data_IF_190251087550
#
_entry.id   IF_190251087550
#
_cell.length_a   1.000
_cell.length_b   1.000
_cell.length_c   1.000
_cell.angle_alpha   90.00
_cell.angle_beta   90.00
_cell.angle_gamma   90.00
#
_symmetry.space_group_name_H-M   'P 1'
#
loop_
_entity.id
_entity.type
_entity.pdbx_description
1 polymer ?
#
# COMPACT_ATOMS: atom_id res chain seq x y z
N UNK A 1 -44.51 -39.68 10.93
CA UNK A 1 -44.77 -38.47 11.04
C UNK A 1 -43.78 -37.11 11.81
N UNK A 2 -42.95 -37.53 11.38
CA UNK A 2 -42.13 -36.64 10.02
C UNK A 2 -42.22 -35.12 10.69
N UNK A 3 -41.57 -34.77 11.61
CA UNK A 3 -41.25 -33.09 11.27
C UNK A 3 -39.84 -32.85 11.13
N UNK A 4 -39.26 -32.61 9.81
CA UNK A 4 -38.02 -32.52 9.02
C UNK A 4 -37.82 -30.74 9.57
N UNK A 5 -37.07 -30.19 10.82
CA UNK A 5 -37.19 -28.81 10.94
C UNK A 5 -36.11 -28.52 10.12
N UNK A 6 -36.51 -27.94 9.13
CA UNK A 6 -35.13 -26.78 7.68
C UNK A 6 -35.02 -25.69 9.01
N UNK A 7 -33.60 -25.75 8.93
CA UNK A 7 -32.99 -24.36 10.32
C UNK A 7 -32.89 -23.37 9.10
N UNK A 8 -33.30 -22.16 8.78
CA UNK A 8 -32.47 -21.24 8.24
C UNK A 8 -31.89 -20.32 8.82
N UNK A 9 -30.46 -20.43 8.87
CA UNK A 9 -29.47 -19.21 9.31
C UNK A 9 -29.49 -17.63 8.34
N UNK A 10 -29.13 -16.77 8.11
CA UNK A 10 -29.24 -15.89 7.38
C UNK A 10 -28.28 -14.68 8.07
N UNK A 11 -27.37 -14.39 7.32
CA UNK A 11 -26.44 -13.42 7.58
C UNK A 11 -26.81 -11.73 7.02
N UNK A 12 -26.81 -10.63 7.44
CA UNK A 12 -27.00 -9.23 7.18
C UNK A 12 -26.05 -8.24 7.59
N UNK A 13 -26.13 -7.38 6.84
CA UNK A 13 -25.12 -6.18 6.57
C UNK A 13 -25.75 -4.91 6.66
N UNK A 14 -25.25 -3.94 7.69
CA UNK A 14 -25.39 -2.44 7.52
C UNK A 14 -24.55 -1.58 6.83
N UNK A 15 -24.28 -0.43 6.59
CA UNK A 15 -25.42 0.33 6.31
C UNK A 15 -25.53 0.79 4.68
N UNK A 16 -26.39 0.43 3.58
CA UNK A 16 -27.71 0.98 2.49
C UNK A 16 -28.12 -0.43 1.74
N UNK A 17 -29.24 -1.07 2.85
CA UNK A 17 -30.71 -1.88 2.47
C UNK A 17 -30.38 -2.61 0.65
N UNK A 18 -29.90 -3.91 1.46
CA UNK A 18 -31.10 -5.35 1.15
C UNK A 18 -31.63 -4.77 2.69
N UNK A 19 -33.12 -5.19 2.37
CA UNK A 19 -33.92 -5.02 3.73
C UNK A 19 -35.44 -5.95 3.34
N UNK A 20 -35.38 -6.64 4.41
CA UNK A 20 -36.38 -6.26 5.87
C UNK A 20 -37.20 -4.85 5.48
N UNK A 21 -38.49 -5.58 5.26
CA UNK A 21 -40.10 -4.77 5.59
C UNK A 21 -40.97 -6.13 6.29
N UNK A 22 -41.36 -6.06 7.65
CA UNK A 22 -42.08 -5.03 8.12
C UNK A 22 -43.68 -4.75 7.57
N UNK A 23 -44.53 -5.17 8.32
CA UNK A 23 -45.83 -4.12 8.68
C UNK A 23 -46.46 -4.44 10.03
N UNK A 24 -47.38 -3.84 10.48
CA UNK A 24 -48.05 -3.71 11.89
C UNK A 24 -49.33 -4.94 11.32
N UNK A 25 -49.65 -5.40 12.57
CA UNK A 25 -50.77 -6.27 13.00
C UNK A 25 -51.08 -7.23 11.92
N UNK A 26 -50.91 -8.96 12.25
CA UNK A 26 -51.19 -9.58 11.69
C UNK A 26 -52.81 -9.98 12.46
N UNK A 27 -53.36 -9.60 11.30
CA UNK A 27 -54.71 -9.89 12.09
C UNK A 27 -54.84 -12.09 11.97
N UNK A 28 -55.32 -12.17 13.41
CA UNK A 28 -55.56 -13.57 13.63
C UNK A 28 -55.95 -14.49 13.00
N UNK A 29 -55.39 -14.98 12.10
CA UNK A 29 -56.17 -16.16 11.38
C UNK A 29 -54.79 -16.52 10.01
N UNK A 30 -54.39 -17.59 10.81
CA UNK A 30 -53.09 -18.24 9.70
C UNK A 30 -53.69 -18.53 7.89
N UNK A 31 -52.43 -18.32 7.15
CA UNK A 31 -52.10 -19.83 6.81
C UNK A 31 -51.06 -19.41 5.77
N UNK A 32 -49.95 -20.02 5.71
CA UNK A 32 -48.96 -19.71 4.68
C UNK A 32 -49.10 -20.02 3.42
N UNK A 33 -48.89 -19.60 1.89
CA UNK A 33 -48.68 -19.58 0.86
C UNK A 33 -47.96 -20.22 0.17
N UNK A 34 -48.77 -20.81 -1.07
CA UNK A 34 -47.82 -21.75 -1.97
C UNK A 34 -46.85 -20.66 -3.14
N UNK A 35 -45.91 -20.32 -2.69
CA UNK A 35 -45.11 -19.66 -3.69
C UNK A 35 -43.79 -19.31 -3.11
N UNK A 36 -43.36 -20.61 -3.39
CA UNK A 36 -42.05 -20.53 -2.76
C UNK A 36 -40.94 -20.86 -3.88
N UNK A 37 -41.29 -19.67 -4.61
CA UNK A 37 -40.86 -19.93 -6.25
C UNK A 37 -39.95 -18.63 -6.88
N UNK A 38 -39.59 -17.73 -5.75
CA UNK A 38 -38.34 -16.29 -6.09
C UNK A 38 -37.47 -16.24 -4.53
N UNK A 39 -36.44 -17.03 -5.06
CA UNK A 39 -35.08 -17.00 -4.27
C UNK A 39 -34.15 -15.71 -4.91
N UNK A 40 -34.64 -14.97 -4.63
CA UNK A 40 -33.52 -13.29 -5.38
C UNK A 40 -33.52 -12.67 -4.40
N UNK A 41 -32.58 -11.48 -3.99
CA UNK A 41 -31.32 -11.90 -3.53
C UNK A 41 -30.67 -11.85 -2.13
N UNK A 42 -29.20 -11.92 -2.10
CA UNK A 42 -28.48 -11.54 -0.70
C UNK A 42 -28.41 -10.52 -0.86
N UNK A 43 -28.44 -9.61 -1.76
CA UNK A 43 -28.49 -8.27 -1.56
C UNK A 43 -28.78 -7.72 -3.08
N UNK A 44 -29.38 -6.32 -3.29
CA UNK A 44 -29.08 -6.06 -4.66
C UNK A 44 -27.80 -5.90 -5.14
N UNK A 45 -26.82 -5.68 -4.28
CA UNK A 45 -25.20 -6.10 -4.91
C UNK A 45 -25.15 -7.40 -5.53
N UNK A 46 -25.29 -7.60 -7.28
CA UNK A 46 -24.47 -9.19 -7.49
C UNK A 46 -23.18 -9.45 -7.09
N UNK A 47 -22.40 -8.48 -6.33
CA UNK A 47 -20.89 -9.24 -6.10
C UNK A 47 -21.37 -10.03 -4.69
N UNK A 48 -22.64 -10.34 -3.58
CA UNK A 48 -22.50 -10.71 -2.87
C UNK A 48 -23.66 -11.65 -3.02
N UNK A 49 -23.19 -13.03 -2.85
CA UNK A 49 -24.44 -14.18 -3.39
C UNK A 49 -23.94 -15.37 -1.78
N UNK A 50 -25.26 -16.05 -1.95
CA UNK A 50 -25.70 -16.76 -1.04
C UNK A 50 -24.61 -18.09 -1.56
N UNK A 51 -23.81 -18.74 -1.27
CA UNK A 51 -22.97 -19.69 -1.74
C UNK A 51 -23.54 -21.00 -1.19
N UNK A 52 -23.31 -21.34 -0.30
CA UNK A 52 -24.56 -22.14 0.78
C UNK A 52 -25.58 -22.25 1.67
N UNK A 53 -26.30 -23.16 1.82
CA UNK A 53 -27.38 -22.95 2.71
C UNK A 53 -27.88 -24.33 3.29
N UNK A 54 -27.57 -24.62 4.55
CA UNK A 54 -27.79 -25.70 5.42
C UNK A 54 -28.47 -25.83 6.72
N UNK A 55 -29.12 -26.29 7.22
CA UNK A 55 -29.50 -26.00 8.52
C UNK A 55 -29.13 -25.96 9.67
N UNK A 56 -27.50 -25.73 9.38
CA UNK A 56 -26.58 -25.18 10.43
C UNK A 56 -25.55 -24.41 10.44
N UNK A 57 -25.67 -23.89 8.77
CA UNK A 57 -24.48 -23.73 8.21
C UNK A 57 -24.93 -22.45 6.85
N UNK A 58 -24.59 -21.32 7.01
CA UNK A 58 -25.16 -20.70 5.74
C UNK A 58 -23.64 -19.65 5.27
N UNK A 59 -23.28 -20.03 4.08
CA UNK A 59 -21.51 -18.86 3.93
C UNK A 59 -22.49 -18.29 2.67
N UNK A 60 -21.87 -17.15 2.97
CA UNK A 60 -22.38 -15.46 2.14
C UNK A 60 -20.56 -15.55 1.46
N UNK A 61 -20.69 -14.94 0.17
CA UNK A 61 -19.62 -14.42 -0.70
C UNK A 61 -19.64 -13.31 -0.80
N UNK A 62 -18.48 -12.20 -1.35
CA UNK A 62 -18.50 -11.09 -1.42
C UNK A 62 -17.34 -11.01 -2.57
N UNK A 63 -18.03 -10.98 -3.76
CA UNK A 63 -17.12 -10.96 -5.28
C UNK A 63 -16.75 -9.47 -5.28
N UNK A 64 -15.13 -9.36 -5.80
CA UNK A 64 -14.85 -7.71 -6.02
C UNK A 64 -15.04 -6.72 -5.06
N UNK A 65 -14.37 -6.74 -3.75
CA UNK A 65 -14.72 -6.28 -2.48
C UNK A 65 -14.10 -4.95 -2.73
N UNK A 66 -14.91 -4.00 -2.07
CA UNK A 66 -14.46 -2.47 -2.13
C UNK A 66 -14.88 -1.91 -1.08
N UNK A 67 -14.17 -0.71 -0.93
CA UNK A 67 -13.99 -0.18 0.53
C UNK A 67 -15.02 0.22 1.39
N UNK A 68 -16.51 0.37 0.54
CA UNK A 68 -17.87 0.79 0.75
C UNK A 68 -18.80 -0.59 1.70
N UNK A 69 -17.78 -1.60 1.21
CA UNK A 69 -17.96 -3.11 2.60
C UNK A 69 -17.67 -3.50 3.37
N UNK A 70 -16.74 -2.32 3.79
CA UNK A 70 -16.50 -2.12 5.06
C UNK A 70 -17.46 -1.79 6.19
N UNK A 71 -18.09 -2.93 7.07
CA UNK A 71 -19.39 -2.46 8.06
C UNK A 71 -19.47 -3.46 9.02
N UNK A 72 -20.51 -3.76 9.55
CA UNK A 72 -20.89 -4.77 10.72
C UNK A 72 -21.73 -5.36 10.13
N UNK A 73 -21.47 -6.87 10.30
CA UNK A 73 -22.45 -7.83 9.22
C UNK A 73 -22.74 -8.90 10.27
N UNK A 74 -24.32 -8.75 10.49
CA UNK A 74 -25.64 -9.54 11.29
C UNK A 74 -26.06 -10.51 10.88
N UNK A 75 -25.45 -11.60 11.67
CA UNK A 75 -26.76 -12.97 11.59
C UNK A 75 -27.62 -13.06 11.96
N UNK A 76 -29.02 -13.28 11.61
CA UNK A 76 -30.61 -13.63 12.51
C UNK A 76 -31.12 -14.46 12.09
N UNK A 77 -31.04 -15.98 12.99
CA UNK A 77 -32.12 -16.81 13.20
C UNK A 77 -33.43 -16.41 13.69
N UNK A 78 -34.77 -17.12 12.64
CA UNK A 78 -35.88 -16.36 12.92
C UNK A 78 -36.71 -17.88 13.30
N UNK A 79 -35.94 -19.09 12.80
CA UNK A 79 -36.51 -20.60 13.57
C UNK A 79 -36.93 -20.75 14.84
N UNK A 80 -37.12 -19.60 15.67
CA UNK A 80 -37.30 -19.42 17.32
C UNK A 80 -38.50 -18.28 16.97
N UNK A 81 -38.83 -18.71 18.56
CA UNK A 81 -39.88 -17.85 19.05
C UNK A 81 -39.36 -16.31 19.18
N UNK A 82 -38.20 -16.47 19.30
CA UNK A 82 -37.36 -15.17 19.90
C UNK A 82 -36.43 -15.41 19.01
N UNK A 83 -35.79 -14.51 18.18
CA UNK A 83 -34.92 -14.20 16.78
C UNK A 83 -33.45 -14.27 17.60
N UNK A 84 -32.65 -15.29 17.16
CA UNK A 84 -31.34 -15.21 17.73
C UNK A 84 -30.32 -14.49 16.68
N UNK A 85 -29.87 -13.33 17.48
CA UNK A 85 -28.78 -12.41 16.55
C UNK A 85 -27.48 -12.24 16.67
N UNK A 86 -26.36 -12.55 15.79
CA UNK A 86 -25.29 -12.71 16.22
C UNK A 86 -24.53 -11.64 15.12
N UNK A 87 -23.11 -10.94 15.50
CA UNK A 87 -22.71 -9.61 14.59
C UNK A 87 -20.97 -10.26 14.94
N UNK A 88 -20.26 -9.82 13.27
CA UNK A 88 -18.97 -9.45 13.17
C UNK A 88 -18.75 -8.20 12.51
N UNK A 89 -17.52 -7.23 12.54
CA UNK A 89 -17.12 -6.55 11.77
C UNK A 89 -16.33 -6.96 10.57
N UNK A 90 -16.77 -6.63 9.42
CA UNK A 90 -15.63 -6.79 8.20
C UNK A 90 -14.78 -5.81 8.15
N UNK A 91 -13.35 -5.65 8.11
CA UNK A 91 -12.64 -4.79 7.53
C UNK A 91 -12.04 -5.09 6.24
N UNK A 92 -11.61 -3.86 5.57
CA UNK A 92 -11.14 -3.82 4.39
C UNK A 92 -10.16 -2.99 4.42
N UNK A 93 -9.19 -2.97 3.60
CA UNK A 93 -7.54 -2.67 3.58
C UNK A 93 -7.78 -2.45 2.15
N UNK A 94 -7.08 -1.09 1.89
CA UNK A 94 -6.86 -0.10 0.60
C UNK A 94 -5.31 -0.18 0.63
N UNK A 95 -5.00 -0.79 -0.32
CA UNK A 95 -3.47 -1.14 -0.32
C UNK A 95 -2.84 0.51 -1.13
N UNK A 96 -1.43 0.84 -0.82
CA UNK A 96 -1.04 2.03 -0.76
C UNK A 96 -0.43 1.89 -2.34
N UNK A 97 -0.62 3.01 -3.37
CA UNK A 97 0.05 3.54 -4.59
C UNK A 97 1.67 3.16 -4.52
N UNK A 98 2.39 3.00 -5.87
CA UNK A 98 3.50 3.28 -5.95
C UNK A 98 4.24 4.36 -5.77
N UNK A 99 5.18 4.53 -4.67
CA UNK A 99 5.84 5.78 -4.03
C UNK A 99 5.97 6.82 -5.58
N UNK A 100 5.75 8.00 -5.46
CA UNK A 100 6.02 8.92 -6.47
C UNK A 100 7.06 9.73 -5.82
N UNK A 101 8.31 9.69 -6.73
CA UNK A 101 9.53 10.89 -6.12
C UNK A 101 9.37 11.64 -6.70
N UNK A 102 9.21 13.52 -6.07
CA UNK A 102 10.23 14.83 -6.58
C UNK A 102 11.59 15.15 -6.20
N UNK A 103 12.21 15.88 -7.25
CA UNK A 103 13.34 16.06 -6.86
C UNK A 103 14.37 15.70 -7.40
N UNK A 104 14.55 15.08 -8.54
CA UNK A 104 15.33 14.44 -9.55
C UNK A 104 15.50 14.83 -10.93
N UNK A 105 15.63 16.19 -10.93
CA UNK A 105 15.54 16.93 -11.76
C UNK A 105 16.72 17.53 -12.12
N UNK A 106 17.58 17.35 -11.54
CA UNK A 106 18.66 18.06 -11.93
C UNK A 106 20.57 17.09 -11.09
N UNK A 107 21.28 17.15 -11.79
CA UNK A 107 22.32 16.65 -10.78
C UNK A 107 22.88 17.80 -9.88
N UNK A 108 23.47 17.12 -8.85
CA UNK A 108 23.53 17.69 -7.20
C UNK A 108 25.02 18.34 -7.18
N UNK A 109 25.42 19.29 -6.86
CA UNK A 109 26.62 19.78 -6.90
C UNK A 109 27.05 18.85 -5.26
N UNK A 110 28.85 18.66 -5.38
CA UNK A 110 29.26 18.47 -4.26
C UNK A 110 29.12 19.16 -2.92
N UNK A 111 28.81 18.74 -1.97
CA UNK A 111 28.57 19.65 -1.04
C UNK A 111 27.22 20.15 -0.62
N UNK A 112 26.44 20.31 -1.69
CA UNK A 112 25.30 20.59 -1.59
C UNK A 112 24.06 19.96 -0.80
N UNK A 113 22.87 20.58 -0.53
CA UNK A 113 21.94 19.39 0.03
C UNK A 113 20.55 19.67 -0.71
N UNK A 114 20.21 18.68 -0.81
CA UNK A 114 19.14 18.09 -1.64
C UNK A 114 18.00 17.65 -0.70
N UNK A 115 16.51 18.27 -1.13
CA UNK A 115 15.46 17.71 -0.38
C UNK A 115 14.72 16.76 -1.42
N UNK A 116 14.37 14.96 -1.51
CA UNK A 116 13.55 14.89 -1.77
C UNK A 116 12.10 14.57 -1.53
N UNK A 117 11.28 14.85 -1.87
CA UNK A 117 9.89 14.30 -1.36
C UNK A 117 9.58 12.80 -2.07
N UNK A 118 8.83 12.23 -1.21
CA UNK A 118 7.83 10.89 -1.76
C UNK A 118 6.38 11.13 -1.27
N UNK A 119 5.41 10.80 -2.22
CA UNK A 119 3.99 10.93 -2.07
C UNK A 119 3.56 9.40 -2.22
N UNK A 120 2.89 8.94 -1.65
CA UNK A 120 1.82 7.49 -1.97
C UNK A 120 0.18 8.20 -1.31
N UNK A 121 -0.67 7.65 -2.07
CA UNK A 121 -2.18 7.46 -1.21
C UNK A 121 -1.71 7.32 0.28
N UNK A 122 -2.69 7.73 0.96
CA UNK A 122 -2.75 6.91 2.16
C UNK A 122 -2.72 5.57 2.84
N UNK A 123 -3.46 4.69 2.16
CA UNK A 123 -4.08 3.27 1.68
C UNK A 123 -5.05 3.14 3.19
N UNK A 124 -5.78 1.98 3.57
CA UNK A 124 -6.09 1.49 4.88
C UNK A 124 -5.95 0.67 4.90
N UNK A 125 -5.32 0.37 6.91
CA UNK A 125 -5.17 1.72 7.13
C UNK A 125 -4.14 2.60 6.71
N UNK A 126 -3.87 4.02 7.61
CA UNK A 126 -2.26 4.46 7.05
C UNK A 126 -1.48 3.77 6.76
N UNK A 127 -0.55 3.61 5.36
CA UNK A 127 0.85 3.35 5.26
C UNK A 127 2.23 4.24 5.82
N UNK A 128 2.89 3.57 6.04
CA UNK A 128 4.30 4.26 6.33
C UNK A 128 5.50 4.61 5.36
N UNK A 129 6.02 6.00 5.36
CA UNK A 129 7.11 6.33 4.30
C UNK A 129 8.28 6.29 5.22
N UNK A 130 9.01 5.38 4.79
CA UNK A 130 10.75 5.52 5.07
C UNK A 130 11.81 5.75 3.99
N UNK A 131 12.70 6.58 4.09
CA UNK A 131 13.77 6.29 3.22
C UNK A 131 14.89 5.67 3.37
N UNK A 132 15.57 4.95 2.18
CA UNK A 132 16.56 4.12 2.41
C UNK A 132 18.01 4.94 1.61
N UNK A 133 19.22 4.56 1.61
CA UNK A 133 19.87 4.90 0.84
C UNK A 133 21.35 3.46 1.21
N UNK A 134 21.52 3.15 -0.04
CA UNK A 134 22.32 1.65 -0.25
C UNK A 134 21.69 0.54 1.20
N UNK A 135 19.72 0.98 0.92
CA UNK A 135 19.47 -0.24 1.81
C UNK A 135 19.53 0.04 3.68
N UNK A 136 20.30 1.27 3.99
CA UNK A 136 20.55 1.70 5.32
C UNK A 136 19.05 2.71 5.76
N UNK A 137 18.83 2.68 6.53
CA UNK A 137 17.52 3.72 6.59
C UNK A 137 18.35 5.20 7.18
N UNK A 138 17.41 6.28 6.62
CA UNK A 138 17.34 7.99 6.61
C UNK A 138 16.54 8.00 8.00
N UNK A 139 17.61 8.72 9.01
CA UNK A 139 16.60 9.96 10.06
C UNK A 139 16.68 11.10 9.26
N UNK A 140 15.36 11.81 10.32
CA UNK A 140 15.19 13.38 10.02
C UNK A 140 14.11 13.71 9.07
N UNK A 141 13.94 12.47 8.48
CA UNK A 141 12.41 12.89 7.44
C UNK A 141 10.72 13.50 8.25
N UNK A 142 10.99 14.29 7.76
CA UNK A 142 9.27 14.74 8.00
C UNK A 142 8.02 14.33 7.15
N UNK A 143 7.24 13.78 8.68
CA UNK A 143 6.35 13.33 7.74
C UNK A 143 4.70 14.09 7.69
N UNK A 144 3.81 14.04 6.36
CA UNK A 144 2.89 14.93 6.27
C UNK A 144 1.81 14.19 5.74
N UNK A 145 0.75 14.46 6.01
CA UNK A 145 -0.64 14.05 5.42
C UNK A 145 -1.45 15.43 4.57
N UNK A 146 -1.31 15.20 3.04
CA UNK A 146 -2.13 16.22 2.11
C UNK A 146 -3.54 16.60 2.75
N UNK A 147 -4.07 16.96 2.25
CA UNK A 147 -5.81 17.87 2.84
C UNK A 147 -6.03 16.86 1.85
N UNK A 148 -5.78 16.02 0.83
CA UNK A 148 -6.14 14.95 0.07
C UNK A 148 -6.39 13.91 0.27
N UNK A 149 -5.60 13.65 0.69
CA UNK A 149 -5.33 12.10 2.34
C UNK A 149 -4.29 11.10 1.20
N UNK A 150 -2.94 12.07 0.97
CA UNK A 150 -1.74 11.46 0.99
C UNK A 150 -0.77 11.28 1.73
N UNK A 151 -0.30 10.15 2.60
CA UNK A 151 1.05 10.40 2.61
C UNK A 151 2.22 10.87 2.10
N UNK A 152 2.79 11.97 2.73
CA UNK A 152 4.11 12.26 2.15
C UNK A 152 5.17 11.95 3.31
N UNK A 153 6.30 12.06 2.70
CA UNK A 153 7.60 11.71 3.51
C UNK A 153 8.80 12.68 3.17
N UNK A 154 9.49 13.98 3.57
CA UNK A 154 10.90 14.20 2.79
C UNK A 154 11.81 13.81 3.52
N UNK A 155 12.82 14.01 2.75
CA UNK A 155 14.48 13.84 3.17
C UNK A 155 14.86 14.65 2.70
N UNK A 156 16.04 15.13 3.84
CA UNK A 156 17.20 15.74 3.19
C UNK A 156 18.48 15.19 3.13
N UNK A 157 19.21 15.41 2.17
CA UNK A 157 20.56 14.45 1.97
C UNK A 157 21.86 15.34 1.32
N UNK A 158 22.72 16.16 2.70
CA UNK A 158 23.90 16.72 2.04
C UNK A 158 24.65 15.37 1.48
N UNK A 159 25.05 16.00 -0.38
CA UNK A 159 25.70 15.03 -0.72
C UNK A 159 26.96 15.19 -0.71
N UNK A 160 27.62 13.78 -0.87
CA UNK A 160 29.18 14.47 -1.39
C UNK A 160 29.47 13.26 -2.19
N UNK A 161 30.60 13.46 -3.46
CA UNK A 161 31.27 12.81 -4.57
C UNK A 161 31.55 11.27 -4.55
N UNK A 162 31.36 10.68 -2.70
CA UNK A 162 31.53 9.36 -2.96
C UNK A 162 29.60 8.69 -3.01
N UNK A 163 28.45 9.65 -2.49
CA UNK A 163 27.24 9.29 -3.02
C UNK A 163 27.29 9.36 -4.49
N UNK A 164 27.91 9.52 -5.75
CA UNK A 164 27.96 9.69 -7.08
C UNK A 164 27.32 8.03 -7.40
N UNK A 165 26.38 7.78 -8.27
CA UNK A 165 25.84 6.45 -8.37
C UNK A 165 25.39 5.67 -7.21
N UNK A 166 25.21 5.99 -6.06
CA UNK A 166 24.51 5.17 -4.86
C UNK A 166 23.25 5.52 -5.22
N UNK A 167 22.26 4.27 -4.38
CA UNK A 167 20.92 4.23 -4.46
C UNK A 167 20.13 4.64 -3.19
N UNK A 168 18.99 5.32 -3.57
CA UNK A 168 18.30 6.22 -2.89
C UNK A 168 16.90 5.50 -3.07
N UNK A 169 16.52 5.29 -2.00
CA UNK A 169 15.01 4.68 -2.35
C UNK A 169 14.07 5.02 -1.31
N UNK A 170 12.68 5.60 -1.82
CA UNK A 170 11.51 5.81 -1.08
C UNK A 170 10.66 4.38 -0.71
N UNK A 171 10.40 3.81 0.69
CA UNK A 171 9.47 2.64 0.75
C UNK A 171 8.20 2.92 1.52
N UNK A 172 7.20 2.72 0.65
CA UNK A 172 6.10 2.63 1.21
C UNK A 172 5.66 1.47 1.69
N UNK A 173 5.51 1.28 3.28
CA UNK A 173 5.31 -0.22 4.29
C UNK A 173 3.67 0.09 4.46
N UNK A 174 2.98 -1.02 4.32
CA UNK A 174 1.40 -1.07 4.78
C UNK A 174 1.18 -2.56 4.84
N UNK A 175 -0.02 -2.94 5.93
CA UNK A 175 -0.37 -4.41 6.32
C UNK A 175 -0.35 -5.21 5.16
N UNK A 176 -0.86 -4.95 4.08
CA UNK A 176 -0.90 -5.76 2.45
C UNK A 176 0.83 -5.82 2.16
N UNK A 177 1.44 -5.15 2.32
CA UNK A 177 3.27 -5.45 1.83
C UNK A 177 4.21 -4.00 1.89
N UNK A 178 4.92 -4.23 0.45
CA UNK A 178 5.94 -2.77 0.53
C UNK A 178 6.05 -2.42 -0.64
N UNK A 179 6.23 -1.43 -1.21
CA UNK A 179 6.03 -0.61 -2.28
C UNK A 179 7.56 0.28 -2.14
N UNK A 180 8.00 -0.07 -3.45
CA UNK A 180 8.92 1.07 -3.46
C UNK A 180 9.65 1.37 -4.44
N UNK A 181 10.77 2.55 -4.52
CA UNK A 181 10.75 3.59 -5.80
C UNK A 181 12.51 3.84 -5.36
N UNK A 182 13.04 3.15 -6.33
CA UNK A 182 14.69 3.50 -6.35
C UNK A 182 15.24 4.32 -7.42
N UNK A 183 16.44 5.15 -7.14
CA UNK A 183 17.02 5.89 -7.91
C UNK A 183 18.32 6.02 -7.47
N UNK A 184 19.47 6.14 -8.44
CA UNK A 184 20.42 6.11 -8.51
C UNK A 184 20.69 7.97 -8.26
N UNK A 185 21.65 8.28 -7.31
CA UNK A 185 22.03 9.40 -7.06
C UNK A 185 23.14 10.13 -8.20
N UNK A 186 23.03 11.17 -8.70
CA UNK A 186 24.10 11.99 -9.78
C UNK A 186 24.98 12.93 -9.04
N UNK A 187 25.90 13.18 -9.03
CA UNK A 187 26.66 14.28 -8.18
C UNK A 187 27.45 14.73 -9.05
N UNK A 188 27.52 15.90 -9.05
CA UNK A 188 28.63 16.52 -9.73
C UNK A 188 29.47 17.15 -8.99
N UNK A 189 30.91 16.94 -9.24
CA UNK A 189 32.15 16.84 -8.78
C UNK A 189 32.89 17.68 -9.40
N UNK A 190 33.93 18.68 -8.97
CA UNK A 190 35.30 18.91 -10.08
C UNK A 190 36.52 17.53 -9.80
N UNK A 191 37.30 17.40 -11.09
CA UNK A 191 38.18 16.44 -11.42
C UNK A 191 39.58 16.54 -9.72
N UNK A 192 39.48 15.21 -9.47
CA UNK A 192 40.47 15.40 -8.46
C UNK A 192 42.03 14.58 -9.25
N UNK A 193 42.78 14.82 -8.95
CA UNK A 193 43.72 14.46 -9.35
C UNK A 193 45.09 13.85 -8.65
N UNK A 194 45.58 12.50 -9.04
CA UNK A 194 46.19 11.56 -8.92
C UNK A 194 47.77 11.29 -9.46
N UNK A 195 48.63 11.71 -8.85
CA UNK A 195 49.88 11.55 -9.46
C UNK A 195 50.31 10.72 -8.75
N UNK A 196 50.78 9.57 -9.64
CA UNK A 196 51.83 8.37 -8.85
C UNK A 196 52.96 8.28 -9.90
N UNK A 197 54.44 8.07 -8.83
CA UNK A 197 55.95 7.96 -9.98
C UNK A 197 55.44 5.69 -10.51
N UNK A 198 55.96 5.44 -11.40
CA UNK A 198 55.92 4.90 -12.18
C UNK A 198 57.50 3.96 -10.97
N UNK A 199 58.65 4.70 -10.96
CA UNK A 199 59.79 4.48 -10.43
C UNK A 199 60.03 5.37 -9.18
N UNK A 200 60.44 4.76 -8.05
CA UNK A 200 60.77 6.03 -6.47
C UNK A 200 61.94 6.87 -6.70
N UNK A 201 63.03 6.47 -7.59
CA UNK A 201 64.18 6.87 -7.68
C UNK A 201 64.46 6.78 -9.32
N UNK A 202 65.35 7.86 -9.58
CA UNK A 202 65.68 7.72 -11.28
C UNK A 202 67.61 8.18 -11.30
N UNK A 203 68.18 7.77 -11.76
CA UNK A 203 69.09 8.05 -12.17
C UNK A 203 69.77 8.84 -13.24
N UNK A 204 70.91 9.60 -12.95
CA UNK A 204 71.20 10.97 -14.63
C UNK A 204 71.27 9.94 -15.68
N UNK A 205 70.45 9.99 -16.65
CA UNK A 205 70.38 9.30 -17.93
C UNK A 205 69.21 8.05 -18.43
N UNK A 206 68.63 8.21 -17.10
CA UNK A 206 67.55 7.12 -17.02
C UNK A 206 65.62 7.86 -17.60
N UNK A 207 65.15 6.87 -18.08
CA UNK A 207 63.88 7.68 -17.81
C UNK A 207 62.88 7.45 -16.76
N UNK A 208 62.29 8.61 -16.50
CA UNK A 208 61.30 8.72 -15.51
C UNK A 208 59.74 8.81 -15.93
N UNK A 209 58.94 8.11 -15.71
CA UNK A 209 57.66 7.87 -15.89
C UNK A 209 56.80 8.40 -15.00
N UNK A 210 55.73 9.31 -15.31
CA UNK A 210 54.48 9.56 -13.94
C UNK A 210 53.49 9.17 -14.63
N UNK A 211 52.56 8.89 -13.48
CA UNK A 211 51.18 8.66 -14.77
C UNK A 211 50.19 9.75 -13.48
N UNK A 212 49.54 10.31 -14.34
CA UNK A 212 48.40 11.06 -13.49
C UNK A 212 46.86 11.26 -13.85
N UNK A 213 46.11 10.24 -12.78
CA UNK A 213 44.91 10.00 -13.11
C UNK A 213 43.99 11.16 -12.62
N UNK A 214 42.78 11.59 -13.61
CA UNK A 214 41.86 12.87 -12.96
C UNK A 214 40.53 12.09 -12.78
N UNK A 215 39.84 12.31 -11.88
CA UNK A 215 38.08 11.65 -11.54
C UNK A 215 37.26 12.74 -11.20
N UNK A 216 36.36 13.01 -12.40
CA UNK A 216 35.31 13.98 -12.05
C UNK A 216 34.01 13.99 -12.57
N UNK A 217 33.15 14.50 -12.54
CA UNK A 217 31.60 14.55 -13.04
C UNK A 217 31.05 15.48 -13.06
N UNK A 218 31.22 16.13 -14.49
CA UNK A 218 31.37 15.38 -15.72
C UNK A 218 32.19 14.79 -15.99
N UNK A 219 33.06 13.72 -16.66
CA UNK A 219 33.99 13.07 -17.34
C UNK A 219 34.80 14.11 -17.84
N UNK A 220 35.99 14.22 -17.54
CA UNK A 220 37.06 15.20 -18.31
C UNK A 220 37.51 14.77 -19.93
N UNK A 221 36.86 15.55 -20.90
CA UNK A 221 37.39 15.04 -22.20
C UNK A 221 38.74 15.86 -21.97
N UNK A 222 39.32 14.77 -22.81
CA UNK A 222 40.90 14.90 -23.20
C UNK A 222 41.31 15.56 -24.91
N UNK A 223 41.16 16.65 -25.06
CA UNK A 223 41.64 17.42 -26.17
C UNK A 223 43.12 17.41 -26.31
#
# INVERSE_FOLDING_TARGET
>A
RLWSSFIEIVCVVSEKKLQVFIDGQTDGRGTIPQALQDVVPVTSDPRIQLVSWQPHRSIISIQSVKEEDQGIYTCTDYGRVTPLTDYTRVNVWVPPSLPVVSGLEKPIGENESIEFLCTSNLGRPPATIHWLKDGQLLYGTTHLLDMKGNVRNTVRILVNRRDDGRHVSCVVSHLTGTLQTNFALQVEYPPELDISKTSGSSSVGEELVYECRAKGRPRLEGN
#
